data_IF_245177390756
#
_entry.id   IF_245177390756
#
_cell.length_a   1.000
_cell.length_b   1.000
_cell.length_c   1.000
_cell.angle_alpha   90.00
_cell.angle_beta   90.00
_cell.angle_gamma   90.00
#
_symmetry.space_group_name_H-M   'P 1'
#
loop_
_entity.id
_entity.type
_entity.pdbx_description
1 polymer ?
#
# COMPACT_ATOMS: atom_id res chain seq x y z
N UNK A 1 -12.75 -34.28 28.26
CA UNK A 1 -11.97 -34.28 26.72
C UNK A 1 -12.05 -32.52 26.55
N UNK A 2 -10.54 -32.64 26.39
CA UNK A 2 -10.44 -30.79 25.68
C UNK A 2 -10.40 -31.09 24.48
N UNK A 3 -11.53 -30.00 24.13
CA UNK A 3 -11.37 -29.88 22.57
C UNK A 3 -10.07 -29.34 22.16
N UNK A 4 -9.47 -30.50 21.40
CA UNK A 4 -7.86 -29.76 20.89
C UNK A 4 -7.95 -28.83 19.98
N UNK A 5 -7.87 -27.49 20.29
CA UNK A 5 -7.37 -26.67 19.14
C UNK A 5 -6.96 -27.12 17.73
N UNK A 6 -8.04 -27.45 16.68
CA UNK A 6 -7.19 -27.37 15.56
C UNK A 6 -6.34 -26.21 14.92
N UNK A 7 -4.78 -26.83 15.04
CA UNK A 7 -4.01 -25.83 14.37
C UNK A 7 -4.02 -25.45 13.24
N UNK A 8 -5.06 -25.95 12.26
CA UNK A 8 -4.83 -25.65 10.82
C UNK A 8 -5.17 -24.19 10.43
N UNK A 9 -4.95 -23.32 9.37
CA UNK A 9 -5.39 -22.36 8.89
C UNK A 9 -6.61 -21.85 8.37
N UNK A 10 -7.03 -23.00 8.59
CA UNK A 10 -9.04 -23.12 8.00
C UNK A 10 -9.19 -22.69 9.62
N UNK A 11 -9.01 -23.03 10.56
CA UNK A 11 -9.38 -23.06 11.92
C UNK A 11 -9.05 -21.82 12.42
N UNK A 12 -8.28 -21.12 12.02
CA UNK A 12 -7.90 -19.77 12.90
C UNK A 12 -8.87 -18.72 13.12
N UNK A 13 -8.65 -17.84 13.72
CA UNK A 13 -9.34 -16.69 13.99
C UNK A 13 -9.26 -15.81 13.00
N UNK A 14 -8.74 -15.78 12.33
CA UNK A 14 -8.42 -15.19 10.52
C UNK A 14 -9.39 -15.42 9.96
N UNK A 15 -9.46 -16.90 9.47
CA UNK A 15 -10.26 -17.39 8.55
C UNK A 15 -11.76 -17.27 9.40
N UNK A 16 -12.02 -17.55 10.76
CA UNK A 16 -13.15 -17.54 11.19
C UNK A 16 -13.88 -16.33 11.35
N UNK A 17 -12.94 -15.42 11.19
CA UNK A 17 -13.24 -13.87 11.08
C UNK A 17 -14.12 -13.25 10.19
N UNK A 18 -15.56 -12.57 10.75
CA UNK A 18 -16.46 -12.23 9.74
C UNK A 18 -16.74 -11.05 10.38
N UNK A 19 -16.52 -10.19 9.46
CA UNK A 19 -16.83 -8.43 9.69
C UNK A 19 -18.53 -8.55 9.31
N UNK A 20 -19.22 -7.26 10.36
CA UNK A 20 -20.20 -6.90 9.59
C UNK A 20 -20.62 -6.47 8.51
N UNK A 21 -21.56 -6.40 7.45
CA UNK A 21 -21.53 -5.67 6.09
C UNK A 21 -21.44 -4.12 6.70
N UNK A 22 -20.75 -3.07 6.35
CA UNK A 22 -20.87 -1.93 5.70
C UNK A 22 -22.41 -1.68 6.07
N UNK A 23 -23.08 -0.50 6.33
CA UNK A 23 -23.91 -0.02 6.36
C UNK A 23 -24.31 1.67 6.08
N UNK A 24 -22.42 2.32 5.60
CA UNK A 24 -22.69 3.72 5.52
C UNK A 24 -22.34 3.77 4.05
N UNK A 25 -22.73 4.86 2.69
CA UNK A 25 -21.84 5.40 1.67
C UNK A 25 -20.87 5.91 2.40
N UNK A 26 -19.57 6.42 1.50
CA UNK A 26 -18.83 6.91 1.98
C UNK A 26 -19.37 8.46 1.90
N UNK A 27 -18.69 9.50 2.54
CA UNK A 27 -19.09 10.63 2.90
C UNK A 27 -18.17 11.81 2.97
N UNK A 28 -16.47 11.42 2.31
CA UNK A 28 -15.67 12.27 2.48
C UNK A 28 -15.90 13.90 1.36
N UNK A 29 -15.29 14.94 2.83
CA UNK A 29 -15.84 16.13 2.12
C UNK A 29 -14.67 17.43 1.81
N UNK A 30 -13.23 16.47 2.66
CA UNK A 30 -12.28 17.30 2.33
C UNK A 30 -11.86 17.81 1.27
N UNK A 31 -11.15 18.55 0.73
CA UNK A 31 -10.72 19.10 -0.64
C UNK A 31 -9.57 17.93 -0.98
N UNK A 32 -10.12 17.47 -2.15
CA UNK A 32 -8.79 16.85 -3.40
C UNK A 32 -7.54 18.13 -3.29
N UNK A 33 -6.53 17.24 -2.93
CA UNK A 33 -5.03 17.78 -2.92
C UNK A 33 -4.55 18.44 -5.00
N UNK A 34 -4.41 19.11 -4.62
CA UNK A 34 -3.69 19.54 -6.01
C UNK A 34 -3.28 18.67 -6.71
N UNK A 35 -2.02 17.76 -6.33
CA UNK A 35 -1.24 16.63 -7.06
C UNK A 35 -2.57 15.78 -7.81
N UNK A 36 -3.88 15.67 -7.60
CA UNK A 36 -4.49 14.67 -7.97
C UNK A 36 -5.85 15.58 -8.83
N UNK A 37 -5.90 17.36 -9.22
CA UNK A 37 -6.74 17.37 -9.90
C UNK A 37 -6.78 17.01 -11.41
N UNK A 38 -8.13 17.46 -11.63
CA UNK A 38 -8.61 16.56 -13.07
C UNK A 38 -7.73 17.09 -14.06
N UNK A 39 -7.11 17.98 -14.09
CA UNK A 39 -6.16 17.97 -15.47
C UNK A 39 -4.73 17.34 -15.54
N UNK A 40 -4.70 16.03 -14.11
CA UNK A 40 -3.13 15.69 -14.06
C UNK A 40 -4.06 14.34 -14.17
N UNK A 41 -5.02 13.68 -14.94
CA UNK A 41 -5.55 12.69 -15.52
C UNK A 41 -5.68 12.61 -16.59
N UNK A 42 -6.06 11.76 -17.24
CA UNK A 42 -6.57 11.19 -19.34
C UNK A 42 -7.85 11.55 -18.82
N UNK A 43 -8.37 12.69 -19.94
CA UNK A 43 -9.36 12.99 -20.13
C UNK A 43 -10.79 12.29 -20.40
N UNK A 44 -10.65 10.82 -20.78
CA UNK A 44 -11.38 9.76 -21.24
C UNK A 44 -11.94 8.96 -19.89
N UNK A 45 -11.24 9.81 -18.65
CA UNK A 45 -11.91 9.01 -17.19
C UNK A 45 -12.80 9.76 -16.64
N UNK A 46 -14.38 8.90 -16.16
CA UNK A 46 -15.01 9.80 -15.58
C UNK A 46 -14.50 10.33 -13.95
N UNK A 47 -13.71 11.48 -14.45
CA UNK A 47 -12.99 12.18 -12.49
C UNK A 47 -14.28 12.07 -11.45
N UNK A 48 -14.82 12.15 -11.58
CA UNK A 48 -16.41 12.16 -10.14
C UNK A 48 -16.18 10.63 -10.08
N UNK A 49 -16.44 9.47 -10.89
CA UNK A 49 -15.78 8.21 -9.82
C UNK A 49 -14.85 7.79 -8.89
N UNK A 50 -13.80 8.98 -8.99
CA UNK A 50 -12.60 8.94 -8.57
C UNK A 50 -12.91 9.83 -7.35
N UNK A 51 -13.59 10.25 -7.07
CA UNK A 51 -13.68 11.89 -6.03
C UNK A 51 -13.55 11.07 -4.98
N UNK A 52 -14.30 10.19 -3.91
CA UNK A 52 -13.58 9.38 -3.12
C UNK A 52 -12.39 9.03 -2.77
N UNK A 53 -12.02 8.18 -3.42
CA UNK A 53 -10.87 7.87 -3.71
C UNK A 53 -9.76 8.44 -3.48
N UNK A 54 -9.87 10.03 -4.35
CA UNK A 54 -8.92 10.88 -4.43
C UNK A 54 -8.81 11.79 -2.90
N UNK A 55 -10.04 11.85 -2.77
CA UNK A 55 -10.15 12.49 -1.20
C UNK A 55 -9.82 12.14 -0.32
N UNK A 56 -9.66 10.42 -0.25
CA UNK A 56 -8.93 9.68 0.51
C UNK A 56 -7.60 9.75 0.72
N UNK A 57 -6.98 9.37 -0.60
CA UNK A 57 -5.57 10.00 -0.76
C UNK A 57 -5.30 11.27 -0.32
N UNK A 58 -5.81 11.64 -0.55
CA UNK A 58 -5.51 13.34 0.14
C UNK A 58 -5.39 13.28 1.61
N UNK A 59 -6.48 12.74 2.36
CA UNK A 59 -6.24 12.77 3.91
C UNK A 59 -5.06 11.96 3.87
N UNK A 60 -4.56 10.85 3.29
CA UNK A 60 -2.91 10.94 3.59
C UNK A 60 -2.11 10.99 3.35
N UNK A 61 -1.57 11.87 2.20
CA UNK A 61 -0.68 12.95 2.92
C UNK A 61 -0.84 14.34 2.99
N UNK A 62 -1.67 13.97 4.12
CA UNK A 62 -2.17 15.00 5.55
C UNK A 62 -1.10 14.01 6.38
N UNK A 63 -0.53 13.55 6.51
CA UNK A 63 -0.20 12.38 7.86
C UNK A 63 1.13 12.85 8.23
N UNK A 64 1.64 13.01 9.37
CA UNK A 64 3.01 13.58 9.60
C UNK A 64 4.15 12.31 9.06
N UNK A 65 3.69 11.07 9.27
CA UNK A 65 4.82 9.88 8.92
C UNK A 65 4.37 10.13 7.08
N UNK A 66 3.48 10.40 6.27
CA UNK A 66 3.50 10.63 5.28
C UNK A 66 4.15 11.75 4.55
N UNK A 67 4.21 12.71 5.28
CA UNK A 67 4.96 14.10 4.67
C UNK A 67 6.63 14.09 5.20
N UNK A 68 7.12 13.12 6.92
CA UNK A 68 7.60 12.98 6.82
C UNK A 68 8.67 11.75 5.59
N UNK A 69 7.84 10.82 5.31
CA UNK A 69 8.58 9.83 4.53
C UNK A 69 8.77 10.46 2.80
N UNK A 70 7.94 11.25 2.53
CA UNK A 70 7.92 12.49 1.35
C UNK A 70 9.62 13.35 1.41
N UNK A 71 9.43 13.64 2.80
CA UNK A 71 10.82 14.55 3.01
C UNK A 71 11.90 13.65 2.87
N UNK A 72 11.99 12.85 3.40
CA UNK A 72 12.93 11.75 3.42
C UNK A 72 13.40 10.86 1.83
N UNK A 73 12.51 10.69 1.28
CA UNK A 73 12.35 10.28 -0.33
C UNK A 73 13.42 11.18 -1.26
N UNK A 74 13.25 12.76 -0.88
CA UNK A 74 14.20 13.99 -1.82
C UNK A 74 15.19 13.89 -0.86
N UNK A 75 15.59 14.66 0.23
CA UNK A 75 16.14 15.31 1.13
C UNK A 75 16.91 14.34 1.57
N UNK A 76 16.73 13.28 1.48
CA UNK A 76 17.74 11.83 2.72
C UNK A 76 18.76 11.70 1.67
N UNK A 77 19.75 11.54 2.26
CA UNK A 77 21.06 11.54 2.40
C UNK A 77 21.56 10.30 1.02
N UNK A 78 22.28 10.67 -0.23
CA UNK A 78 22.42 9.69 -0.96
C UNK A 78 23.83 8.88 -0.79
N UNK A 79 24.21 7.60 -0.22
CA UNK A 79 24.75 6.63 -0.13
C UNK A 79 24.97 5.95 -1.74
N UNK A 80 26.12 6.16 -2.06
CA UNK A 80 26.66 5.59 -3.54
C UNK A 80 27.12 4.16 -2.76
N UNK A 81 26.76 3.16 -3.40
CA UNK A 81 27.54 1.57 -3.36
C UNK A 81 27.79 0.91 -4.13
N UNK A 82 29.43 1.22 -4.82
CA UNK A 82 29.56 0.74 -5.99
C UNK A 82 29.24 -0.85 -5.72
N UNK A 83 28.99 -2.14 -6.39
CA UNK A 83 29.04 -3.31 -6.17
C UNK A 83 30.11 -4.02 -7.66
N UNK A 84 30.35 -5.79 -7.53
CA UNK A 84 30.86 -5.98 -8.62
C UNK A 84 30.30 -6.01 -10.20
N UNK A 85 28.83 -5.35 -9.92
CA UNK A 85 28.34 -5.53 -11.38
C UNK A 85 28.30 -4.30 -12.32
N UNK A 86 28.77 -3.22 -10.98
CA UNK A 86 29.02 -2.06 -11.51
C UNK A 86 28.87 -0.82 -10.38
N UNK A 87 28.70 0.34 -10.70
CA UNK A 87 28.65 1.64 -9.54
C UNK A 87 26.89 1.82 -9.41
N UNK A 88 26.35 1.30 -8.29
CA UNK A 88 25.17 1.02 -7.73
C UNK A 88 25.23 2.40 -6.97
N UNK A 89 24.11 3.13 -6.67
CA UNK A 89 23.20 3.94 -5.71
C UNK A 89 22.77 3.36 -4.96
N UNK A 90 22.45 2.98 -3.81
CA UNK A 90 21.68 2.81 -2.32
C UNK A 90 21.17 4.12 -1.80
N UNK A 91 20.08 4.36 -1.39
CA UNK A 91 19.75 5.55 -0.75
C UNK A 91 19.12 5.00 0.54
N UNK A 92 20.64 5.04 1.64
CA UNK A 92 20.14 5.25 2.56
C UNK A 92 19.36 6.31 3.22
N UNK A 93 17.68 6.51 3.61
CA UNK A 93 17.40 7.20 4.38
C UNK A 93 17.58 7.40 5.94
N UNK A 94 19.14 7.83 5.70
CA UNK A 94 19.20 8.69 7.51
C UNK A 94 18.21 9.81 7.83
N UNK A 95 17.73 10.09 9.03
CA UNK A 95 16.97 11.25 9.62
C UNK A 95 18.12 12.47 9.23
N UNK A 96 19.40 12.34 9.46
CA UNK A 96 20.69 12.90 9.67
C UNK A 96 20.82 14.63 9.17
N UNK A 97 19.45 14.25 8.25
CA UNK A 97 19.72 15.41 6.91
C UNK A 97 18.32 15.96 6.49
N UNK A 98 17.33 15.92 7.38
CA UNK A 98 16.05 16.41 7.77
C UNK A 98 16.43 17.17 8.74
N UNK A 99 17.39 18.27 8.88
CA UNK A 99 17.59 19.07 9.64
C UNK A 99 17.15 20.25 10.09
N UNK A 100 15.74 20.24 10.99
CA UNK A 100 15.12 20.65 11.13
C UNK A 100 15.08 21.67 12.55
N UNK A 101 14.31 22.77 12.66
CA UNK A 101 14.54 23.70 13.45
C UNK A 101 14.61 23.10 15.19
N UNK A 102 15.58 23.58 16.00
CA UNK A 102 16.25 22.87 16.94
C UNK A 102 14.85 22.14 18.06
N UNK A 103 13.51 22.84 17.43
CA UNK A 103 12.12 22.39 18.61
C UNK A 103 11.24 21.47 17.80
N UNK A 104 10.63 20.59 18.34
CA UNK A 104 9.87 19.59 18.03
C UNK A 104 8.63 20.43 17.40
N UNK A 105 8.08 21.21 17.67
CA UNK A 105 7.06 22.15 17.08
C UNK A 105 6.97 22.63 16.00
N UNK A 106 8.49 23.09 16.07
CA UNK A 106 9.00 23.55 14.52
C UNK A 106 9.09 22.42 13.49
N UNK A 107 9.73 21.09 14.01
CA UNK A 107 10.02 20.02 12.53
C UNK A 107 8.80 19.26 12.46
N UNK A 108 7.64 19.44 13.48
CA UNK A 108 6.17 19.09 12.47
C UNK A 108 5.71 19.83 11.55
N UNK A 109 5.59 21.04 11.75
CA UNK A 109 5.41 21.98 11.27
C UNK A 109 6.48 22.35 9.92
N UNK A 110 7.99 22.26 10.32
CA UNK A 110 8.82 22.20 8.53
C UNK A 110 8.26 21.13 7.58
N UNK A 111 8.52 20.17 8.37
CA UNK A 111 7.98 18.29 7.30
C UNK A 111 7.12 18.98 6.72
N UNK A 112 5.79 19.40 6.83
CA UNK A 112 4.39 18.95 6.28
C UNK A 112 4.64 20.41 5.38
N UNK A 113 5.26 21.57 5.56
CA UNK A 113 5.45 22.61 4.68
C UNK A 113 6.26 22.22 3.92
N UNK A 114 7.77 21.58 3.90
CA UNK A 114 8.48 20.87 3.15
C UNK A 114 7.99 19.72 1.94
N UNK A 115 7.22 18.84 2.81
CA UNK A 115 6.85 18.14 1.87
C UNK A 115 5.32 18.74 0.48
N UNK A 116 4.79 19.57 1.42
CA UNK A 116 4.23 20.07 0.77
C UNK A 116 4.61 21.00 -0.93
N UNK A 117 6.02 21.29 -0.76
CA UNK A 117 6.44 21.76 -1.53
C UNK A 117 6.95 20.99 -2.56
N UNK A 118 7.44 20.02 -2.09
CA UNK A 118 7.68 18.84 -2.60
C UNK A 118 6.73 18.69 -4.00
N UNK A 119 5.25 18.41 -3.22
CA UNK A 119 4.62 17.82 -4.02
C UNK A 119 3.82 18.76 -4.68
N UNK A 120 4.04 20.27 -4.64
CA UNK A 120 3.97 21.24 -5.61
C UNK A 120 4.66 21.69 -6.49
N UNK A 121 5.94 21.12 -6.55
CA UNK A 121 7.13 20.65 -7.75
C UNK A 121 6.96 19.86 -8.54
N UNK A 122 6.21 18.89 -8.09
CA UNK A 122 5.47 17.74 -8.95
C UNK A 122 4.34 17.87 -8.99
N UNK A 123 3.58 19.04 -9.24
CA UNK A 123 2.43 19.55 -9.94
C UNK A 123 2.41 19.21 -11.63
N UNK A 124 1.95 19.28 -12.19
CA UNK A 124 2.15 19.41 -13.46
C UNK A 124 2.88 18.56 -14.46
N UNK A 125 3.83 17.69 -13.36
CA UNK A 125 5.03 16.68 -13.80
C UNK A 125 4.73 15.05 -13.98
N UNK A 126 3.24 14.76 -12.97
CA UNK A 126 2.96 13.58 -13.16
C UNK A 126 1.31 13.59 -13.61
N UNK A 127 1.24 13.02 -14.22
CA UNK A 127 0.04 12.27 -15.16
C UNK A 127 -0.44 11.03 -14.96
N UNK A 128 -1.56 10.47 -14.54
CA UNK A 128 -2.32 9.56 -13.68
C UNK A 128 -3.19 9.19 -15.38
N UNK A 129 -2.20 7.34 -15.39
CA UNK A 129 -3.40 6.95 -16.31
C UNK A 129 -4.37 5.45 -15.46
N UNK A 130 -5.53 5.87 -15.85
CA UNK A 130 -6.43 4.53 -15.35
C UNK A 130 -6.13 3.68 -16.49
N UNK A 131 -5.71 2.37 -16.64
CA UNK A 131 -5.54 1.53 -17.73
C UNK A 131 -6.56 1.04 -17.87
N UNK A 132 -7.84 0.38 -18.15
CA UNK A 132 -9.16 -0.05 -18.18
C UNK A 132 -8.28 -1.80 -17.98
N UNK A 133 -7.32 -2.28 -19.31
CA UNK A 133 -7.25 -3.44 -19.44
C UNK A 133 -6.49 -4.02 -18.54
N UNK A 134 -5.96 -3.53 -17.85
CA UNK A 134 -4.82 -3.98 -16.57
C UNK A 134 -5.68 -4.82 -15.28
N UNK A 135 -4.84 -5.25 -15.09
CA UNK A 135 -5.43 -6.21 -13.64
C UNK A 135 -5.08 -4.99 -12.49
N UNK A 136 -4.88 -5.47 -11.37
CA UNK A 136 -4.79 -5.12 -10.03
C UNK A 136 -3.03 -4.79 -9.95
N UNK A 137 -2.74 -3.33 -9.28
CA UNK A 137 -1.40 -3.09 -8.87
C UNK A 137 -1.41 -1.68 -9.80
N UNK A 138 -0.17 -0.36 -9.78
CA UNK A 138 0.42 0.66 -10.26
C UNK A 138 1.69 -0.10 -11.05
N UNK A 139 1.82 1.37 -11.78
CA UNK A 139 3.81 1.34 -11.86
C UNK A 139 4.09 3.13 -12.28
N UNK A 140 4.84 3.13 -12.15
CA UNK A 140 5.17 4.61 -12.57
C UNK A 140 6.56 4.85 -13.67
N UNK A 141 6.62 5.56 -14.47
CA UNK A 141 7.43 6.09 -15.95
C UNK A 141 7.61 6.74 -15.56
N UNK A 142 8.92 6.99 -15.85
CA UNK A 142 9.29 8.80 -16.87
C UNK A 142 8.45 8.83 -17.64
N UNK A 143 8.31 10.11 -18.31
CA UNK A 143 8.42 10.67 -19.49
C UNK A 143 9.81 10.72 -20.70
N UNK A 144 10.66 9.62 -20.29
CA UNK A 144 11.78 10.13 -21.78
C UNK A 144 11.14 9.86 -22.73
N UNK A 145 11.60 10.78 -23.36
CA UNK A 145 11.39 10.99 -24.83
C UNK A 145 11.78 9.35 -25.45
N UNK A 146 12.03 9.54 -26.80
CA UNK A 146 12.84 8.12 -27.60
C UNK A 146 14.09 8.21 -26.70
N UNK A 147 14.69 7.09 -25.56
CA UNK A 147 15.82 6.93 -24.85
C UNK A 147 16.81 7.42 -25.52
N UNK A 148 17.38 8.33 -25.19
CA UNK A 148 18.78 8.56 -25.41
C UNK A 148 20.05 7.45 -24.90
N UNK A 149 20.40 6.74 -25.34
CA UNK A 149 21.04 5.82 -24.40
C UNK A 149 22.64 6.65 -24.05
N UNK A 150 22.89 7.64 -24.11
CA UNK A 150 23.66 8.41 -23.60
C UNK A 150 23.27 9.67 -22.01
N UNK A 151 22.11 9.03 -21.94
CA UNK A 151 21.51 10.35 -21.16
C UNK A 151 22.34 9.94 -19.22
N UNK A 152 22.77 10.98 -18.65
CA UNK A 152 23.51 10.60 -17.99
C UNK A 152 22.67 10.03 -16.76
N UNK A 153 22.95 9.00 -15.96
CA UNK A 153 22.03 8.00 -14.97
C UNK A 153 21.12 8.38 -14.06
N UNK A 154 21.22 9.87 -13.84
CA UNK A 154 20.12 10.58 -13.00
C UNK A 154 19.65 12.02 -13.25
N UNK A 155 19.46 12.41 -14.66
CA UNK A 155 18.82 13.41 -14.40
C UNK A 155 17.39 13.57 -13.84
N UNK A 156 17.42 14.56 -13.15
CA UNK A 156 16.65 15.00 -12.25
C UNK A 156 15.17 15.97 -12.86
N UNK A 157 14.10 15.82 -12.90
CA UNK A 157 12.70 17.10 -13.13
C UNK A 157 11.99 16.18 -13.85
N UNK A 158 11.87 15.33 -14.74
CA UNK A 158 11.64 14.36 -15.61
C UNK A 158 10.13 14.57 -14.97
N UNK A 159 9.05 14.82 -15.64
CA UNK A 159 7.56 14.58 -15.86
C UNK A 159 7.63 12.34 -15.97
N UNK A 160 6.58 12.56 -14.99
CA UNK A 160 6.44 11.00 -14.81
C UNK A 160 4.45 10.74 -15.60
N UNK A 161 4.71 9.63 -16.25
CA UNK A 161 2.98 8.94 -16.15
C UNK A 161 2.84 8.08 -15.35
N UNK A 162 2.18 7.73 -14.06
CA UNK A 162 1.12 7.19 -13.03
C UNK A 162 0.14 6.41 -13.39
N UNK A 163 0.36 5.04 -13.91
CA UNK A 163 -0.53 3.99 -14.26
C UNK A 163 -0.79 3.40 -13.08
N UNK A 164 -2.38 3.22 -12.82
CA UNK A 164 -2.88 2.69 -12.07
C UNK A 164 -4.01 1.53 -12.93
N UNK A 165 -4.27 0.12 -12.18
CA UNK A 165 -4.93 -0.49 -13.09
C UNK A 165 -6.55 -0.17 -12.52
N UNK A 166 -7.03 -0.64 -13.92
CA UNK A 166 -8.25 0.18 -14.06
C UNK A 166 -9.41 -0.76 -13.40
N UNK A 167 -9.03 -2.06 -13.09
CA UNK A 167 -10.13 -2.83 -12.61
C UNK A 167 -10.86 -2.64 -11.44
N UNK A 168 -10.22 -1.98 -10.47
CA UNK A 168 -10.94 -1.32 -9.56
C UNK A 168 -12.07 0.03 -9.81
N UNK A 169 -11.65 0.71 -10.70
CA UNK A 169 -12.08 1.97 -11.40
C UNK A 169 -13.52 1.29 -12.10
N UNK A 170 -13.26 0.36 -12.52
CA UNK A 170 -14.90 -0.19 -13.34
C UNK A 170 -15.87 -0.94 -12.35
N UNK A 171 -15.55 -1.40 -11.49
CA UNK A 171 -16.02 -1.87 -10.26
C UNK A 171 -16.79 -0.47 -9.35
N UNK A 172 -15.93 0.44 -9.54
CA UNK A 172 -16.58 1.51 -8.98
C UNK A 172 -17.23 2.56 -9.92
N UNK A 173 -17.04 1.95 -11.33
CA UNK A 173 -18.35 2.73 -12.32
C UNK A 173 -19.60 2.17 -12.35
N UNK A 174 -19.77 0.32 -12.00
CA UNK A 174 -20.62 -0.79 -12.01
C UNK A 174 -21.18 -0.19 -11.35
N UNK A 175 -20.60 -0.44 -9.82
CA UNK A 175 -21.00 -0.36 -8.51
C UNK A 175 -22.19 1.04 -8.02
N UNK A 176 -21.78 2.16 -8.92
CA UNK A 176 -22.23 3.44 -8.65
C UNK A 176 -23.47 3.47 -9.73
N UNK A 177 -23.13 2.98 -11.03
CA UNK A 177 -24.67 2.68 -11.89
C UNK A 177 -25.65 1.92 -11.23
N UNK A 178 -25.54 0.93 -10.58
CA UNK A 178 -26.34 -0.39 -9.49
C UNK A 178 -26.90 0.85 -8.29
N UNK A 179 -25.93 1.82 -7.62
CA UNK A 179 -26.84 2.56 -6.45
C UNK A 179 -27.77 3.70 -7.46
N UNK A 180 -27.21 4.19 -8.22
CA UNK A 180 -28.08 5.38 -8.99
C UNK A 180 -29.64 4.98 -9.66
N UNK A 181 -29.88 3.16 -10.30
CA UNK A 181 -30.63 2.38 -10.63
C UNK A 181 -31.48 2.53 -9.58
N UNK A 182 -31.00 1.88 -8.05
CA UNK A 182 -31.77 1.29 -6.79
C UNK A 182 -32.03 2.03 -5.66
N UNK A 183 -31.26 3.15 -5.70
CA UNK A 183 -31.21 4.30 -4.58
C UNK A 183 -30.67 3.44 -3.32
N UNK A 184 -29.91 2.24 -3.49
CA UNK A 184 -29.51 1.46 -2.41
C UNK A 184 -28.44 0.18 -3.24
N UNK A 185 -27.37 0.02 -2.25
CA UNK A 185 -26.39 -1.06 -2.46
C UNK A 185 -26.90 -2.00 -1.53
N UNK A 186 -26.61 -3.42 -2.11
CA UNK A 186 -26.76 -4.48 -0.93
C UNK A 186 -25.80 -4.35 0.03
N UNK A 187 -25.23 -5.28 1.19
CA UNK A 187 -24.46 -5.34 2.05
C UNK A 187 -22.97 -5.74 1.19
N UNK A 188 -23.15 -6.48 0.45
CA UNK A 188 -22.00 -7.09 -0.19
C UNK A 188 -21.62 -6.45 -1.16
N UNK A 189 -22.35 -5.73 -1.92
CA UNK A 189 -21.40 -4.66 -2.81
C UNK A 189 -21.35 -3.06 -2.72
N UNK A 190 -22.06 -3.05 -1.25
CA UNK A 190 -21.57 -1.63 -0.64
C UNK A 190 -20.00 -1.95 -0.19
N UNK A 191 -19.59 -3.30 0.52
CA UNK A 191 -18.28 -3.70 1.15
C UNK A 191 -17.74 -3.94 -0.30
N UNK A 192 -17.65 -3.79 -1.41
CA UNK A 192 -17.08 -4.00 -2.39
C UNK A 192 -16.68 -2.55 -3.23
N UNK A 193 -17.54 -1.77 -3.33
CA UNK A 193 -17.58 -0.35 -3.52
C UNK A 193 -16.74 0.37 -2.34
N UNK A 194 -16.64 0.11 -1.42
CA UNK A 194 -15.93 0.55 -0.06
C UNK A 194 -14.07 0.23 -0.39
N UNK A 195 -14.53 -0.94 -0.78
CA UNK A 195 -12.92 -1.52 -0.88
C UNK A 195 -12.16 -1.16 -2.52
N UNK A 196 -13.28 -1.04 -3.57
CA UNK A 196 -12.10 -0.35 -4.34
C UNK A 196 -12.09 1.16 -3.94
N UNK A 197 -12.47 1.54 -3.10
CA UNK A 197 -12.26 3.18 -3.18
C UNK A 197 -11.09 3.09 -2.17
N UNK A 198 -11.05 2.59 -1.21
CA UNK A 198 -9.85 2.41 -0.19
C UNK A 198 -8.18 2.10 -1.44
N UNK A 199 -8.19 0.97 -2.07
CA UNK A 199 -7.48 0.57 -2.86
C UNK A 199 -7.08 1.28 -3.93
N UNK A 200 -8.18 2.20 -4.41
CA UNK A 200 -7.59 3.01 -5.45
C UNK A 200 -6.71 4.18 -4.72
N UNK A 201 -7.37 4.80 -3.20
CA UNK A 201 -6.57 5.70 -2.85
C UNK A 201 -5.34 5.14 -2.53
N UNK A 202 -5.31 3.70 -2.19
CA UNK A 202 -3.35 3.22 -1.41
C UNK A 202 -2.67 3.11 -2.76
N UNK A 203 -3.70 2.54 -3.94
CA UNK A 203 -2.51 2.80 -5.26
C UNK A 203 -1.94 3.91 -5.70
N UNK A 204 -3.15 4.93 -5.78
CA UNK A 204 -2.17 6.66 -6.06
C UNK A 204 -0.98 7.16 -5.45
N UNK A 205 -1.46 6.65 -3.99
CA UNK A 205 -0.18 7.43 -2.96
C UNK A 205 0.78 6.37 -2.77
N UNK A 206 1.18 4.82 -3.43
CA UNK A 206 2.03 4.04 -3.96
C UNK A 206 2.94 4.27 -5.12
N UNK A 207 2.06 4.71 -5.68
CA UNK A 207 2.80 5.31 -7.58
C UNK A 207 2.93 6.54 -7.50
N UNK A 208 2.33 7.04 -6.41
CA UNK A 208 2.67 9.38 -6.69
C UNK A 208 4.42 8.90 -5.94
N UNK A 209 4.57 8.38 -5.17
CA UNK A 209 5.77 8.27 -4.24
C UNK A 209 6.83 7.88 -4.94
N UNK A 210 6.87 6.69 -5.85
CA UNK A 210 7.44 6.30 -7.40
C UNK A 210 7.87 7.44 -8.11
N UNK A 211 6.97 7.99 -8.17
CA UNK A 211 7.12 9.07 -9.27
C UNK A 211 7.89 10.29 -8.60
N UNK A 212 7.42 10.75 -7.26
CA UNK A 212 8.64 12.01 -6.56
C UNK A 212 9.74 11.24 -6.82
N UNK A 213 9.73 9.97 -6.24
CA UNK A 213 11.19 9.49 -6.23
C UNK A 213 11.94 9.54 -7.77
N UNK A 214 11.11 9.42 -8.51
CA UNK A 214 11.70 9.28 -10.10
C UNK A 214 11.82 10.83 -10.75
N UNK A 215 10.71 11.87 -10.16
CA UNK A 215 11.02 13.15 -10.16
C UNK A 215 12.55 14.29 -9.88
N UNK A 216 13.01 14.02 -8.45
CA UNK A 216 13.56 14.42 -7.80
C UNK A 216 15.29 13.70 -7.64
N UNK A 217 15.07 12.50 -8.35
CA UNK A 217 16.17 11.65 -7.64
C UNK A 217 16.74 11.00 -9.46
N UNK A 218 16.08 11.44 -10.06
CA UNK A 218 16.55 10.85 -11.54
C UNK A 218 15.85 8.92 -11.56
N UNK A 219 16.22 9.39 -13.55
CA UNK A 219 15.39 8.05 -13.51
C UNK A 219 16.86 6.76 -13.53
N UNK A 220 16.06 5.62 -13.21
CA UNK A 220 16.78 4.76 -13.16
C UNK A 220 16.51 3.92 -14.02
N UNK A 221 17.97 3.30 -14.93
CA UNK A 221 17.62 2.10 -15.81
C UNK A 221 16.86 0.72 -14.99
N UNK A 222 17.56 0.75 -14.07
CA UNK A 222 16.85 -0.99 -12.75
C UNK A 222 16.14 0.59 -11.39
N UNK A 223 15.49 0.38 -10.75
CA UNK A 223 15.50 0.34 -9.23
C UNK A 223 16.36 -1.14 -8.90
N UNK A 224 17.21 -1.02 -8.31
CA UNK A 224 18.49 -1.92 -8.22
C UNK A 224 17.83 -1.83 -6.19
N UNK A 225 16.92 -2.54 -6.09
CA UNK A 225 16.67 -2.48 -4.80
C UNK A 225 17.27 -3.43 -3.98
N UNK A 226 18.82 -3.93 -4.27
CA UNK A 226 19.84 -4.47 -3.54
C UNK A 226 20.81 -3.04 -3.04
N UNK A 227 20.80 -2.67 -1.90
CA UNK A 227 21.43 -2.62 -1.27
C UNK A 227 20.91 -2.32 0.13
N UNK A 228 21.71 -3.10 1.19
CA UNK A 228 21.57 -3.37 2.90
C UNK A 228 20.92 -1.97 3.59
N UNK A 229 20.99 -0.78 2.41
CA UNK A 229 20.51 0.72 3.06
C UNK A 229 19.42 1.15 2.38
N UNK A 230 18.87 0.40 1.09
CA UNK A 230 17.88 0.61 0.38
C UNK A 230 16.74 0.81 1.28
N UNK A 231 16.24 1.63 2.41
CA UNK A 231 15.19 1.75 2.90
C UNK A 231 14.07 2.75 1.94
N UNK A 232 14.68 2.96 1.03
CA UNK A 232 13.86 3.37 -0.46
C UNK A 232 14.02 2.48 -1.85
N UNK A 233 14.10 1.34 -1.78
CA UNK A 233 13.86 -0.03 -2.58
C UNK A 233 12.68 0.30 -3.71
N UNK A 234 11.46 0.49 -2.52
CA UNK A 234 10.34 0.16 -2.94
C UNK A 234 9.36 1.45 -2.12
N UNK A 235 9.46 2.73 -2.38
CA UNK A 235 8.93 3.71 -1.66
C UNK A 235 7.46 3.85 -2.17
N UNK A 236 6.36 3.14 -2.56
CA UNK A 236 5.29 2.89 -2.47
C UNK A 236 4.78 2.07 -1.34
N UNK A 237 5.73 1.06 -0.68
CA UNK A 237 5.06 0.16 0.56
C UNK A 237 6.34 1.11 1.65
N UNK A 238 7.15 1.60 1.04
CA UNK A 238 7.67 2.77 2.58
C UNK A 238 6.37 3.51 2.81
N UNK A 239 5.98 4.22 1.44
CA UNK A 239 5.02 5.48 2.42
C UNK A 239 3.66 4.45 2.94
N UNK A 240 3.33 3.49 1.91
CA UNK A 240 2.03 2.43 2.75
C UNK A 240 2.21 2.03 4.49
N UNK A 241 3.58 1.46 4.85
CA UNK A 241 4.24 1.38 5.82
C UNK A 241 3.78 2.69 6.99
N UNK A 242 4.10 3.70 6.46
CA UNK A 242 4.24 5.21 7.32
C UNK A 242 2.65 5.73 7.43
N UNK A 243 1.73 5.08 6.26
CA UNK A 243 0.43 5.02 6.62
C UNK A 243 -0.70 4.03 7.64
N UNK A 244 -0.01 2.77 7.36
CA UNK A 244 -1.07 1.55 7.94
C UNK A 244 -0.01 0.82 9.28
N UNK A 245 1.34 1.27 9.19
CA UNK A 245 2.16 0.73 10.16
C UNK A 245 2.52 -1.05 9.41
N UNK A 246 2.50 -0.93 7.97
CA UNK A 246 2.75 -2.20 7.29
C UNK A 246 2.19 -1.99 5.45
N UNK A 247 2.82 -2.99 5.22
CA UNK A 247 2.39 -2.88 3.98
C UNK A 247 0.79 -3.24 3.60
N UNK A 248 -0.19 -2.57 3.27
CA UNK A 248 -1.87 -2.23 3.06
C UNK A 248 -1.76 -3.36 1.92
N UNK A 249 -1.19 -4.43 2.01
CA UNK A 249 -1.99 -5.61 0.86
C UNK A 249 -3.25 -5.90 1.31
N UNK A 250 -4.36 -5.44 0.97
CA UNK A 250 -5.51 -6.40 1.41
C UNK A 250 -5.76 -7.94 0.57
N UNK A 251 -4.87 -8.69 1.11
CA UNK A 251 -5.80 -10.46 0.44
C UNK A 251 -6.97 -9.82 0.53
N UNK A 252 -7.52 -9.11 -0.54
CA UNK A 252 -9.20 -9.49 -0.45
C UNK A 252 -9.29 -10.90 -1.03
N UNK A 253 -9.77 -11.41 -0.62
CA UNK A 253 -10.28 -13.04 -0.50
C UNK A 253 -11.14 -13.56 -2.16
N UNK A 254 -10.90 -12.56 -2.94
CA UNK A 254 -10.93 -12.68 -4.49
C UNK A 254 -10.02 -13.07 -5.16
N UNK A 255 -8.34 -13.20 -4.76
CA UNK A 255 -7.48 -14.24 -5.47
C UNK A 255 -8.11 -15.86 -5.29
N UNK A 256 -8.42 -15.96 -7.09
CA UNK A 256 -9.18 -17.26 -7.45
C UNK A 256 -8.66 -18.34 -6.92
N UNK A 257 -7.25 -18.28 -6.77
CA UNK A 257 -6.69 -19.39 -5.83
C UNK A 257 -7.06 -19.67 -4.65
N UNK A 258 -7.11 -18.59 -4.13
CA UNK A 258 -7.42 -18.78 -2.15
C UNK A 258 -8.98 -19.12 -2.41
N UNK A 259 -9.67 -18.81 -3.39
CA UNK A 259 -11.12 -19.35 -3.55
C UNK A 259 -11.16 -20.45 -3.45
N UNK A 260 -10.32 -21.04 -4.88
CA UNK A 260 -10.18 -22.22 -5.48
C UNK A 260 -9.89 -23.52 -4.42
N UNK A 261 -8.90 -23.12 -3.82
CA UNK A 261 -8.30 -23.51 -2.83
C UNK A 261 -9.68 -23.86 -1.63
N UNK A 262 -10.00 -23.18 -1.45
CA UNK A 262 -11.75 -22.81 -0.52
C UNK A 262 -12.74 -23.80 -0.43
N UNK A 263 -12.81 -23.60 -1.91
CA UNK A 263 -14.20 -24.12 -2.64
C UNK A 263 -13.84 -25.80 -2.67
N UNK A 264 -12.35 -26.03 -3.06
CA UNK A 264 -12.29 -27.50 -2.70
C UNK A 264 -12.31 -28.13 -0.98
N UNK A 265 -12.15 -27.07 -0.42
CA UNK A 265 -12.17 -27.93 1.08
C UNK A 265 -13.54 -27.47 1.94
N UNK A 266 -14.49 -26.56 1.13
CA UNK A 266 -15.55 -26.07 1.60
C UNK A 266 -16.29 -27.55 1.30
N UNK A 267 -15.95 -27.84 0.44
CA UNK A 267 -17.21 -28.96 -0.49
C UNK A 267 -17.18 -30.73 0.50
N UNK A 268 -16.69 -30.33 1.65
CA UNK A 268 -16.75 -32.17 2.12
C UNK A 268 -18.34 -31.95 2.90
N UNK A 269 -19.62 -31.13 2.86
CA UNK A 269 -20.53 -31.53 3.12
C UNK A 269 -21.69 -30.91 2.59
N UNK A 270 -21.79 -31.31 0.92
CA UNK A 270 -23.33 -31.29 0.38
C UNK A 270 -23.99 -29.76 0.31
N UNK A 271 -23.84 -28.80 0.84
CA UNK A 271 -24.62 -27.59 1.08
C UNK A 271 -23.36 -26.47 0.66
N UNK A 272 -23.44 -25.92 -0.54
CA UNK A 272 -22.89 -24.93 -1.41
C UNK A 272 -23.30 -23.35 -0.88
N UNK A 273 -23.25 -23.44 0.77
CA UNK A 273 -23.70 -22.04 1.29
C UNK A 273 -22.36 -20.60 0.44
N UNK A 274 -23.21 -20.14 -0.42
CA UNK A 274 -22.45 -18.79 -0.57
C UNK A 274 -22.98 -17.96 -0.10
N UNK A 275 -21.67 -17.86 1.47
CA UNK A 275 -22.11 -16.41 1.95
C UNK A 275 -21.83 -15.38 1.64
N UNK A 276 -22.08 -14.67 1.29
CA UNK A 276 -22.00 -13.10 0.61
C UNK A 276 -20.23 -12.45 1.51
N UNK A 277 -19.28 -12.60 1.10
CA UNK A 277 -18.37 -12.59 2.16
C UNK A 277 -17.75 -10.82 2.15
N UNK A 278 -18.02 -10.25 2.91
CA UNK A 278 -16.90 -9.22 3.46
C UNK A 278 -15.21 -9.11 3.02
N UNK A 279 -14.86 -8.24 2.00
CA UNK A 279 -13.36 -8.70 2.12
C UNK A 279 -12.86 -8.77 2.97
N UNK A 280 -11.47 -9.94 3.38
CA UNK A 280 -11.05 -10.37 4.54
C UNK A 280 -9.83 -9.09 4.03
N UNK A 281 -9.18 -7.92 5.44
CA UNK A 281 -7.96 -6.37 5.00
C UNK A 281 -7.12 -7.43 6.13
N UNK A 282 -5.83 -7.53 4.93
CA UNK A 282 -5.07 -8.18 6.26
C UNK A 282 -3.75 -6.71 5.42
N UNK A 283 -3.32 -6.74 7.02
CA UNK A 283 -1.68 -6.12 6.57
C UNK A 283 -0.19 -6.61 6.95
N UNK A 284 0.39 -6.62 6.44
CA UNK A 284 1.61 -7.49 6.63
C UNK A 284 2.74 -6.18 6.89
N UNK A 285 3.52 -7.61 7.50
CA UNK A 285 4.65 -6.67 8.02
C UNK A 285 5.55 -6.33 6.28
N UNK A 286 5.79 -4.60 6.88
CA UNK A 286 6.97 -4.11 5.81
C UNK A 286 8.72 -3.88 6.42
N UNK A 287 9.86 -4.08 6.33
CA UNK A 287 9.66 -4.90 4.42
C UNK A 287 8.85 -6.95 5.41
N UNK A 288 9.08 -7.32 4.37
CA UNK A 288 7.89 -8.88 4.31
C UNK A 288 9.14 -9.51 3.75
N UNK A 289 8.89 -10.63 4.43
CA UNK A 289 9.99 -11.70 3.47
C UNK A 289 9.27 -12.07 2.56
N UNK A 290 7.74 -12.32 2.61
CA UNK A 290 7.09 -13.13 1.29
C UNK A 290 7.56 -12.07 0.17
N UNK A 291 7.49 -10.56 0.35
CA UNK A 291 7.61 -10.12 -0.70
C UNK A 291 8.63 -9.96 -1.72
N UNK A 292 9.87 -10.17 -0.61
CA UNK A 292 11.06 -10.46 -0.76
C UNK A 292 11.43 -11.65 -1.62
N UNK A 293 10.69 -12.65 -1.05
CA UNK A 293 11.19 -14.23 -1.91
C UNK A 293 9.77 -14.14 -3.43
N UNK A 294 8.68 -13.49 -3.50
CA UNK A 294 8.01 -12.96 -4.22
C UNK A 294 8.59 -11.96 -5.88
N UNK A 295 9.64 -11.48 -5.01
CA UNK A 295 10.29 -10.79 -6.19
C UNK A 295 11.32 -11.24 -6.86
N UNK A 296 12.44 -12.12 -5.55
CA UNK A 296 13.40 -13.18 -6.30
C UNK A 296 12.58 -14.26 -7.47
N UNK A 297 11.33 -14.64 -7.04
CA UNK A 297 10.55 -15.87 -7.84
C UNK A 297 10.58 -15.39 -9.35
N UNK A 298 10.28 -14.38 -9.19
CA UNK A 298 9.54 -13.30 -10.60
C UNK A 298 11.19 -12.83 -11.51
N UNK A 299 12.89 -13.08 -10.92
CA UNK A 299 13.49 -12.92 -10.96
C UNK A 299 13.86 -11.05 -10.60
N UNK A 300 12.76 -10.57 -10.39
CA UNK A 300 12.96 -9.23 -9.84
C UNK A 300 14.23 -8.68 -8.79
N UNK A 301 15.12 -7.50 -8.48
CA UNK A 301 16.25 -7.52 -7.76
C UNK A 301 15.72 -7.16 -6.66
N UNK A 302 15.51 -7.29 -5.34
CA UNK A 302 14.79 -6.78 -3.91
C UNK A 302 15.93 -6.65 -3.09
N UNK A 303 16.34 -5.83 -2.85
CA UNK A 303 16.84 -4.99 -1.29
C UNK A 303 16.43 -6.20 -0.33
N UNK A 304 17.87 -6.32 0.58
CA UNK A 304 17.59 -7.01 1.82
C UNK A 304 18.42 -6.28 2.94
N UNK A 305 18.04 -5.17 4.07
CA UNK A 305 18.89 -4.46 4.87
C UNK A 305 19.72 -5.41 5.83
N UNK A 306 20.95 -4.60 5.71
CA UNK A 306 21.94 -5.42 6.15
C UNK A 306 21.84 -6.03 7.43
N UNK A 307 21.52 -7.63 7.24
CA UNK A 307 22.41 -8.59 8.69
C UNK A 307 21.11 -9.00 9.10
N UNK A 308 19.53 -8.02 8.88
CA UNK A 308 18.23 -8.46 9.23
C UNK A 308 17.69 -9.69 8.79
N UNK A 309 17.96 -10.92 9.44
CA UNK A 309 17.34 -11.72 8.75
C UNK A 309 15.69 -11.59 8.65
N UNK A 310 15.03 -11.23 8.13
CA UNK A 310 13.50 -10.90 7.79
C UNK A 310 13.29 -12.80 7.93
N UNK A 311 12.88 -13.03 9.01
CA UNK A 311 12.48 -14.16 9.47
C UNK A 311 11.46 -14.97 9.08
N UNK A 312 10.12 -14.07 9.19
CA UNK A 312 9.10 -14.20 8.67
C UNK A 312 8.11 -13.34 8.19
N UNK A 313 7.29 -13.18 7.65
CA UNK A 313 6.25 -12.29 7.10
C UNK A 313 5.38 -12.35 8.10
N UNK A 314 4.53 -11.36 8.85
CA UNK A 314 3.88 -11.28 10.24
C UNK A 314 2.41 -10.53 8.95
N UNK A 315 0.97 -11.12 9.86
CA UNK A 315 0.12 -10.77 8.99
C UNK A 315 -0.99 -10.83 10.24
N UNK A 316 -1.46 -9.51 10.26
CA UNK A 316 -2.35 -8.70 10.79
C UNK A 316 -3.52 -8.49 10.36
N UNK A 317 -5.26 -9.03 11.00
CA UNK A 317 -6.53 -8.89 10.25
C UNK A 317 -6.86 -7.66 10.98
N UNK A 318 -7.40 -6.88 9.94
CA UNK A 318 -7.91 -5.45 10.25
C UNK A 318 -9.59 -5.51 9.69
N UNK A 319 -10.45 -5.37 11.00
CA UNK A 319 -11.83 -4.88 10.47
C UNK A 319 -12.31 -4.40 9.10
N UNK A 320 -13.13 -5.10 8.69
CA UNK A 320 -13.85 -4.17 7.33
C UNK A 320 -14.27 -2.89 7.86
N UNK A 321 -14.68 -2.87 8.91
CA UNK A 321 -15.53 -1.33 9.88
C UNK A 321 -14.49 -0.13 9.64
N UNK A 322 -13.27 -1.00 9.54
CA UNK A 322 -12.04 0.37 9.44
C UNK A 322 -12.02 0.80 8.89
N UNK A 323 -12.04 0.25 7.36
CA UNK A 323 -12.00 0.74 5.95
C UNK A 323 -13.50 1.65 5.86
N UNK A 324 -14.37 0.82 6.38
CA UNK A 324 -15.87 1.87 6.40
C UNK A 324 -15.50 3.28 6.63
N UNK A 325 -14.87 3.44 8.34
CA UNK A 325 -14.74 4.07 8.60
C UNK A 325 -13.91 5.24 8.25
N UNK A 326 -12.45 4.88 8.01
CA UNK A 326 -11.48 5.30 6.62
C UNK A 326 -12.33 6.46 5.75
N UNK A 327 -13.73 5.74 5.22
CA UNK A 327 -14.52 6.76 4.26
C UNK A 327 -15.48 7.35 4.82
N UNK A 328 -15.29 7.87 5.83
CA UNK A 328 -16.12 8.28 6.92
C UNK A 328 -15.28 10.13 7.20
N UNK A 329 -16.09 11.06 7.38
CA UNK A 329 -15.87 12.31 7.18
C UNK A 329 -15.44 12.70 9.01
N UNK A 330 -16.15 12.02 10.01
CA UNK A 330 -16.24 11.85 10.96
C UNK A 330 -15.40 11.22 11.84
N UNK A 331 -14.33 10.06 11.18
CA UNK A 331 -13.54 9.45 11.79
C UNK A 331 -11.98 10.77 11.87
N UNK A 332 -11.99 10.97 10.64
CA UNK A 332 -11.09 12.35 10.47
C UNK A 332 -11.02 13.53 11.38
N UNK A 333 -12.58 13.94 11.60
CA UNK A 333 -12.43 15.20 12.41
C UNK A 333 -12.13 14.57 13.88
N UNK A 334 -12.99 13.45 14.16
CA UNK A 334 -12.74 13.10 15.41
C UNK A 334 -11.23 12.57 15.86
N UNK A 335 -10.61 12.05 14.77
CA UNK A 335 -9.35 12.27 15.38
C UNK A 335 -8.43 13.44 15.78
N UNK A 336 -8.41 14.15 14.80
CA UNK A 336 -8.33 15.32 15.16
C UNK A 336 -8.47 16.26 16.28
N UNK A 337 -8.98 16.13 16.58
CA UNK A 337 -9.74 16.46 18.41
C UNK A 337 -9.38 17.94 18.54
N UNK A 338 -9.29 19.02 17.87
CA UNK A 338 -8.86 20.50 17.86
C UNK A 338 -7.58 20.88 17.91
N UNK A 339 -6.63 19.42 18.06
CA UNK A 339 -5.31 19.82 17.90
C UNK A 339 -5.25 20.96 16.87
N UNK A 340 -4.02 21.89 16.37
CA UNK A 340 -3.55 22.34 15.62
C UNK A 340 -2.60 21.53 14.60
N UNK A 341 -1.85 20.38 15.61
CA UNK A 341 -0.79 19.27 14.87
C UNK A 341 -1.59 18.34 14.27
N UNK A 342 -1.24 18.33 13.05
CA UNK A 342 -1.09 17.12 11.85
C UNK A 342 -1.34 15.70 12.26
N UNK A 343 -2.12 14.83 11.82
CA UNK A 343 -2.20 13.35 12.73
C UNK A 343 -1.06 12.59 12.45
N UNK A 344 -0.17 12.69 13.38
CA UNK A 344 1.00 11.61 12.85
C UNK A 344 0.80 10.96 11.94
N UNK A 345 -0.19 9.62 12.69
CA UNK A 345 -0.38 8.52 12.06
C UNK A 345 -1.99 7.70 12.10
N UNK A 346 -2.17 6.78 11.45
CA UNK A 346 -3.74 6.14 11.25
C UNK A 346 -3.42 5.11 13.11
N UNK A 347 -4.41 5.20 13.57
CA UNK A 347 -4.88 4.16 14.52
C UNK A 347 -5.27 2.86 14.22
N UNK A 348 -4.69 2.49 13.22
CA UNK A 348 -5.03 0.63 12.24
C UNK A 348 -5.79 -0.06 13.48
N UNK A 349 -6.90 -0.56 13.65
CA UNK A 349 -7.32 -1.72 14.91
C UNK A 349 -7.01 -3.08 14.34
N UNK A 350 -5.85 -3.67 14.79
CA UNK A 350 -5.37 -4.95 14.14
C UNK A 350 -6.00 -5.59 15.98
N UNK A 351 -6.82 -6.93 15.14
CA UNK A 351 -7.46 -7.55 15.63
C UNK A 351 -6.87 -9.17 15.39
N UNK A 352 -6.80 -9.89 16.77
CA UNK A 352 -5.94 -11.48 16.46
C UNK A 352 -5.09 -11.45 17.16
N UNK A 353 -4.54 -12.61 16.78
CA UNK A 353 -3.09 -12.97 16.70
C UNK A 353 -2.37 -12.47 15.43
N UNK A 354 -1.04 -12.16 15.35
CA UNK A 354 -0.52 -12.22 14.62
C UNK A 354 0.08 -13.21 13.66
N UNK A 355 -0.19 -13.74 12.76
CA UNK A 355 -0.09 -14.86 12.00
C UNK A 355 1.56 -15.11 11.28
N UNK A 356 2.29 -15.56 11.21
CA UNK A 356 3.45 -16.11 10.81
C UNK A 356 2.92 -16.50 8.86
N UNK A 357 3.23 -16.10 7.73
CA UNK A 357 2.89 -16.83 6.57
C UNK A 357 3.85 -16.68 6.06
N UNK A 358 4.53 -18.04 5.38
CA UNK A 358 6.02 -18.33 3.87
C UNK A 358 5.12 -18.04 3.12
N UNK A 359 6.01 -17.78 1.88
CA UNK A 359 5.52 -17.84 0.59
C UNK A 359 6.31 -18.80 0.25
N UNK A 360 5.36 -20.21 -0.27
CA UNK A 360 5.96 -21.41 -0.93
C UNK A 360 5.87 -20.97 -2.51
N UNK A 361 7.08 -20.65 -2.88
CA UNK A 361 7.37 -20.16 -4.33
C UNK A 361 7.51 -20.98 -5.40
N UNK A 362 7.54 -22.33 -4.79
CA UNK A 362 6.87 -23.16 -5.72
C UNK A 362 5.82 -23.49 -6.28
N UNK A 363 4.61 -22.95 -5.60
CA UNK A 363 3.26 -23.25 -5.71
C UNK A 363 2.78 -21.81 -6.24
N UNK A 364 3.42 -20.74 -5.57
CA UNK A 364 2.77 -19.48 -5.66
C UNK A 364 1.66 -19.25 -4.84
N UNK A 365 2.04 -19.53 -3.55
CA UNK A 365 0.89 -19.87 -2.90
C UNK A 365 1.41 -19.69 -1.52
N UNK A 366 0.55 -19.17 -0.30
CA UNK A 366 0.92 -18.59 0.63
C UNK A 366 0.63 -19.74 1.37
N UNK A 367 1.69 -20.49 2.23
CA UNK A 367 1.19 -21.56 3.37
C UNK A 367 1.73 -20.30 4.82
N UNK A 368 0.27 -20.97 5.60
CA UNK A 368 0.62 -20.52 6.57
C UNK A 368 1.10 -21.36 7.67
N UNK A 369 2.01 -20.43 8.49
CA UNK A 369 2.99 -21.36 9.19
C UNK A 369 2.35 -21.16 11.01
N UNK A 370 2.60 -21.82 11.93
CA UNK A 370 2.01 -21.35 12.96
C UNK A 370 2.49 -21.15 14.58
N UNK A 371 2.46 -19.91 14.89
CA UNK A 371 2.59 -19.02 15.88
C UNK A 371 3.98 -18.36 15.96
N UNK A 372 4.10 -17.41 16.63
CA UNK A 372 5.44 -16.23 17.07
C UNK A 372 6.80 -17.35 17.69
N UNK A 373 6.27 -18.49 17.71
CA UNK A 373 6.87 -19.02 18.97
C UNK A 373 7.79 -19.95 17.60
N UNK A 374 7.23 -20.27 16.75
CA UNK A 374 7.73 -20.81 15.99
C UNK A 374 9.24 -20.14 15.15
N UNK A 375 8.75 -19.10 14.85
CA UNK A 375 9.20 -17.77 14.34
C UNK A 375 10.66 -17.51 15.15
N UNK A 376 10.65 -17.61 16.22
CA UNK A 376 11.63 -17.63 16.99
C UNK A 376 12.76 -19.32 17.34
N UNK A 377 11.76 -20.27 16.60
CA UNK A 377 12.81 -21.49 17.21
C UNK A 377 13.60 -22.02 15.82
N UNK A 378 13.79 -21.35 14.89
CA UNK A 378 14.86 -21.30 13.59
C UNK A 378 16.23 -21.14 14.42
N UNK A 379 16.27 -20.39 15.57
CA UNK A 379 17.46 -20.54 16.21
C UNK A 379 18.22 -21.81 16.42
N UNK A 380 17.55 -23.06 16.82
CA UNK A 380 17.93 -24.54 17.36
C UNK A 380 18.27 -25.30 16.00
N UNK A 381 17.95 -25.39 14.77
CA UNK A 381 18.02 -26.54 13.75
C UNK A 381 18.89 -26.18 12.83
N UNK A 382 20.27 -25.08 13.40
CA UNK A 382 21.51 -25.33 12.23
C UNK A 382 22.60 -24.52 13.38
N UNK A 383 22.39 -25.50 14.02
CA UNK A 383 24.15 -25.23 15.29
C UNK A 383 24.29 -27.14 15.29
#
# INVERSE_FOLDING_TARGET
>A
MAWGQCNKFCCSDVCKYRDAFPTKLPNLTNPIHPIFQQDAFDPNIDYSLLEVSLRLASRYLTLGKVAHNICVVVDGVQTVYTDSIGDHIVRSATDEHCQPPKNADDYTHYIHWRANEILRGAMGKNHFHILPNTERGGKSKPRIGSFIPALPLYQRGFPCDVYIGGYMYRQVQSLNQILDLQGHLSGPDLAELLYCHFELARLLIHELLHSIKTLYNGVRRWEHHCSPDALLSEGGYDIEAAIFGGDGMVSAAWSKDILLARRKEYCTKGQLRTAPRVPTVLFYNWPSRGWLDMYRSRRHKMGVINGEKLKCTTVENVPFSFIEELLQEGYWVTTSKGKRTPLEKLNVPRKGRNWGVMWNWKKDTLQPWLSKAECAVGKAANE
#
